data_IF_703004192943
#
_entry.id   IF_703004192943
#
_cell.length_a   1.000
_cell.length_b   1.000
_cell.length_c   1.000
_cell.angle_alpha   90.00
_cell.angle_beta   90.00
_cell.angle_gamma   90.00
#
_symmetry.space_group_name_H-M   'P 1'
#
loop_
_entity.id
_entity.type
_entity.pdbx_description
1 polymer ?
#
# COMPACT_ATOMS: atom_id res chain seq x y z
N UNK A 1 21.13 44.76 24.52
CA UNK A 1 19.92 43.85 24.19
C UNK A 1 19.87 43.57 23.15
N UNK A 2 19.77 44.98 22.32
CA UNK A 2 19.07 43.93 20.39
C UNK A 2 20.41 43.30 19.90
N UNK A 3 21.68 43.03 20.08
CA UNK A 3 22.87 42.22 19.65
C UNK A 3 22.30 41.00 20.42
N UNK A 4 22.17 40.38 21.40
CA UNK A 4 21.67 39.41 22.03
C UNK A 4 20.46 38.72 21.87
N UNK A 5 19.61 39.80 20.75
CA UNK A 5 18.44 39.58 20.28
C UNK A 5 18.26 39.01 19.19
N UNK A 6 19.39 39.21 18.28
CA UNK A 6 19.78 39.23 16.96
C UNK A 6 20.43 37.23 16.63
N UNK A 7 21.78 37.30 17.72
CA UNK A 7 22.55 36.14 17.82
C UNK A 7 21.38 35.24 18.38
N UNK A 8 20.43 35.28 19.32
CA UNK A 8 19.74 34.22 19.47
C UNK A 8 19.20 33.74 18.14
N UNK A 9 18.15 35.00 17.84
CA UNK A 9 17.55 34.96 16.42
C UNK A 9 18.23 33.63 15.44
N UNK A 10 19.47 33.93 15.25
CA UNK A 10 20.12 33.32 14.27
C UNK A 10 20.39 31.83 14.55
N UNK A 11 20.49 31.84 15.73
CA UNK A 11 20.82 30.51 16.53
C UNK A 11 19.46 29.75 17.16
N UNK A 12 18.54 30.52 16.95
CA UNK A 12 17.62 29.54 16.38
C UNK A 12 16.78 29.21 15.12
N UNK A 13 17.35 30.17 13.69
CA UNK A 13 17.13 29.43 12.81
C UNK A 13 18.02 28.38 12.31
N UNK A 14 19.55 28.44 12.65
CA UNK A 14 19.87 27.16 12.40
C UNK A 14 19.68 26.16 12.85
N UNK A 15 19.52 26.15 14.19
CA UNK A 15 18.48 25.09 14.96
C UNK A 15 17.45 24.08 13.71
N UNK A 16 16.83 24.95 13.26
CA UNK A 16 15.48 24.27 12.51
C UNK A 16 15.92 23.73 11.72
N UNK A 17 17.39 24.50 10.82
CA UNK A 17 17.67 23.21 9.53
C UNK A 17 18.31 22.49 9.82
N UNK A 18 18.62 21.74 11.13
CA UNK A 18 18.92 20.95 11.51
C UNK A 18 18.25 19.48 11.78
N UNK A 19 16.80 19.81 11.95
CA UNK A 19 15.73 19.22 12.18
C UNK A 19 15.11 18.45 11.04
N UNK A 20 16.38 17.40 10.36
CA UNK A 20 15.76 16.59 9.30
C UNK A 20 14.96 15.38 10.06
N UNK A 21 13.85 15.19 9.84
CA UNK A 21 13.47 13.66 10.76
C UNK A 21 13.73 12.45 10.11
N UNK A 22 14.65 11.79 10.83
CA UNK A 22 15.11 10.75 10.45
C UNK A 22 13.72 9.54 10.14
N UNK A 23 13.50 9.52 9.11
CA UNK A 23 11.95 8.49 9.15
C UNK A 23 12.84 7.38 9.41
N UNK A 24 12.34 6.59 10.64
CA UNK A 24 12.82 5.58 10.92
C UNK A 24 11.92 4.41 10.34
N UNK A 25 12.13 4.07 9.24
CA UNK A 25 11.03 3.12 8.93
C UNK A 25 11.12 1.69 9.48
N UNK A 26 10.41 1.32 10.85
CA UNK A 26 10.84 0.32 11.56
C UNK A 26 9.86 -0.67 10.86
N UNK A 27 11.02 -1.58 9.95
CA UNK A 27 10.77 -2.49 9.17
C UNK A 27 10.81 -3.94 10.11
N UNK A 28 9.41 -4.13 10.63
CA UNK A 28 8.72 -4.83 10.91
C UNK A 28 9.06 -6.02 10.08
N UNK A 29 9.99 -7.07 9.98
CA UNK A 29 10.32 -8.78 9.85
C UNK A 29 8.67 -9.19 9.66
N UNK A 30 8.12 -9.08 9.21
CA UNK A 30 7.12 -9.61 8.76
C UNK A 30 7.48 -10.40 8.12
N UNK A 31 7.38 -12.26 8.91
CA UNK A 31 7.63 -13.67 7.85
C UNK A 31 6.72 -13.50 6.93
N UNK A 32 6.67 -12.38 5.76
CA UNK A 32 5.26 -12.58 4.60
C UNK A 32 5.15 -14.00 3.84
N UNK A 33 4.09 -14.49 4.05
CA UNK A 33 3.82 -15.83 3.75
C UNK A 33 3.67 -15.72 1.85
N UNK A 34 4.80 -15.38 1.44
CA UNK A 34 4.77 -15.20 0.10
C UNK A 34 3.99 -16.27 -0.83
N UNK A 35 3.81 -17.49 0.42
CA UNK A 35 2.73 -18.55 -0.59
C UNK A 35 1.32 -18.38 -0.81
N UNK A 36 0.88 -17.00 -0.19
CA UNK A 36 -0.88 -16.51 -0.14
C UNK A 36 -0.97 -15.61 -0.89
N UNK A 37 -1.64 -15.48 -1.66
CA UNK A 37 -2.22 -15.08 -2.66
C UNK A 37 -2.91 -12.78 -2.03
N UNK A 38 -2.51 -12.23 -2.57
CA UNK A 38 -2.68 -11.18 -1.83
C UNK A 38 -4.45 -10.10 -3.04
N UNK A 39 -5.15 -9.99 -2.23
CA UNK A 39 -6.36 -9.57 -3.08
C UNK A 39 -6.42 -7.85 -2.93
N UNK A 40 -6.14 -7.04 -3.95
CA UNK A 40 -6.22 -5.57 -3.36
C UNK A 40 -7.61 -4.90 -3.86
N UNK A 41 -8.27 -3.89 -3.19
CA UNK A 41 -9.66 -3.83 -3.41
C UNK A 41 -9.36 -2.59 -3.02
N UNK A 42 -9.99 -1.70 -4.23
CA UNK A 42 -10.42 -0.58 -4.59
C UNK A 42 -11.27 -0.09 -3.81
N UNK A 43 -11.26 1.98 -3.56
CA UNK A 43 -12.37 2.10 -2.51
C UNK A 43 -13.74 3.10 -3.68
N UNK A 44 -14.38 4.07 -3.29
CA UNK A 44 -15.24 4.72 -3.68
C UNK A 44 -14.52 5.31 -5.00
N UNK A 45 -15.19 5.49 -6.46
CA UNK A 45 -14.40 5.97 -7.73
C UNK A 45 -13.31 5.54 -7.95
N UNK A 46 -12.85 4.24 -7.58
CA UNK A 46 -11.37 3.71 -7.39
C UNK A 46 -11.21 3.25 -8.69
N UNK A 47 -10.06 2.24 -9.02
CA UNK A 47 -9.67 1.35 -9.69
C UNK A 47 -8.63 0.28 -9.36
N UNK A 48 -8.48 -0.99 -9.98
CA UNK A 48 -7.61 -1.62 -10.19
C UNK A 48 -6.05 -0.69 -10.17
N UNK A 49 -6.30 -0.16 -11.06
CA UNK A 49 -4.83 0.80 -11.04
C UNK A 49 -4.33 1.86 -10.36
N UNK A 50 -5.11 1.86 -9.26
CA UNK A 50 -4.42 2.64 -8.02
C UNK A 50 -3.42 2.15 -7.19
N UNK A 51 -3.34 0.80 -7.51
CA UNK A 51 -2.54 -0.20 -6.63
C UNK A 51 -1.08 -0.31 -7.22
N UNK A 52 -0.71 0.42 -8.36
CA UNK A 52 0.24 0.02 -9.16
C UNK A 52 1.53 0.55 -8.46
N UNK A 53 1.85 1.15 -7.63
CA UNK A 53 2.95 1.79 -6.36
C UNK A 53 3.16 0.49 -5.54
N UNK A 54 1.77 -0.38 -5.37
CA UNK A 54 1.65 -1.19 -4.02
C UNK A 54 2.41 -2.91 -4.58
N UNK A 55 1.51 -3.13 -6.22
CA UNK A 55 2.44 -4.51 -6.48
C UNK A 55 4.11 -4.38 -6.89
N UNK A 56 4.32 -2.97 -7.33
CA UNK A 56 5.57 -3.07 -7.10
C UNK A 56 6.44 -3.21 -6.15
N UNK A 57 5.93 -2.41 -4.74
CA UNK A 57 6.76 -2.88 -3.27
C UNK A 57 6.54 -3.92 -3.09
N UNK A 58 5.39 -4.72 -3.12
CA UNK A 58 4.91 -5.94 -3.07
C UNK A 58 6.28 -7.15 -3.60
N UNK A 59 6.30 -7.17 -5.36
CA UNK A 59 7.43 -7.50 -5.89
C UNK A 59 8.67 -7.26 -4.99
N UNK A 60 9.45 -6.30 -4.84
CA UNK A 60 10.67 -6.18 -4.57
C UNK A 60 10.63 -6.65 -3.01
N UNK A 61 9.37 -6.98 -2.12
CA UNK A 61 9.48 -7.79 -1.05
C UNK A 61 9.36 -9.24 -1.18
N UNK A 62 9.26 -9.61 -2.57
CA UNK A 62 9.46 -11.05 -2.41
C UNK A 62 8.22 -12.23 -3.28
N UNK A 63 7.08 -11.33 -3.39
CA UNK A 63 6.03 -11.54 -4.24
C UNK A 63 6.10 -12.39 -5.51
N UNK A 64 5.37 -13.36 -5.90
CA UNK A 64 5.35 -13.50 -7.61
C UNK A 64 4.02 -12.81 -7.73
N UNK A 65 4.57 -12.04 -8.83
CA UNK A 65 3.19 -11.45 -9.47
C UNK A 65 1.76 -11.73 -9.80
N UNK A 66 2.01 -13.73 -9.92
CA UNK A 66 0.91 -14.64 -9.89
C UNK A 66 -0.23 -14.33 -9.00
N UNK A 67 0.29 -14.09 -7.78
CA UNK A 67 -0.09 -14.08 -6.27
C UNK A 67 -0.84 -12.78 -6.29
N UNK A 68 -0.55 -11.60 -6.30
CA UNK A 68 -1.38 -9.92 -6.87
C UNK A 68 -2.17 -10.39 -7.72
N UNK A 69 -3.42 -9.84 -7.09
CA UNK A 69 -4.97 -9.38 -7.47
C UNK A 69 -5.79 -8.25 -7.37
N UNK A 70 -5.37 -7.67 -8.82
CA UNK A 70 -6.06 -5.97 -8.04
C UNK A 70 -7.56 -6.37 -8.59
N UNK A 71 -8.78 -6.24 -7.95
CA UNK A 71 -10.23 -6.14 -8.26
C UNK A 71 -10.57 -4.52 -9.03
N UNK A 72 -11.29 -4.75 -9.96
CA UNK A 72 -11.80 -3.59 -10.72
C UNK A 72 -13.43 -3.58 -10.36
N UNK A 73 -13.96 -3.02 -9.52
CA UNK A 73 -15.42 -3.17 -9.36
C UNK A 73 -16.01 -2.06 -10.45
N UNK A 74 -17.43 -3.41 -11.21
CA UNK A 74 -18.45 -1.95 -11.92
C UNK A 74 -18.98 -1.02 -11.33
N UNK A 75 -19.29 -1.12 -9.97
CA UNK A 75 -19.94 -0.23 -9.05
C UNK A 75 -19.10 0.51 -8.69
N UNK A 76 -18.84 1.96 -8.91
CA UNK A 76 -18.23 2.87 -8.20
C UNK A 76 -18.62 3.78 -7.28
N UNK A 77 -19.79 3.45 -7.14
CA UNK A 77 -20.23 4.18 -5.71
C UNK A 77 -20.10 3.40 -4.78
N UNK A 78 -18.94 2.44 -4.22
CA UNK A 78 -18.63 1.64 -3.47
C UNK A 78 -19.89 0.86 -2.71
N UNK A 79 -21.12 0.51 -3.20
CA UNK A 79 -22.36 -0.01 -2.63
C UNK A 79 -21.83 -1.78 -2.24
N UNK A 80 -21.69 -1.78 -0.81
CA UNK A 80 -21.15 -3.04 -0.27
C UNK A 80 -22.30 -3.80 -0.92
N UNK A 81 -23.90 -3.69 -1.30
CA UNK A 81 -24.84 -5.05 -1.52
C UNK A 81 -24.60 -5.49 -3.22
N UNK A 82 -23.77 -5.31 -3.69
CA UNK A 82 -23.19 -4.93 -5.33
C UNK A 82 -21.69 -5.73 -5.12
N UNK A 83 -20.85 -4.71 -4.59
CA UNK A 83 -19.24 -5.03 -4.61
C UNK A 83 -19.05 -6.34 -3.50
N UNK A 84 -19.59 -6.41 -2.93
CA UNK A 84 -19.13 -7.60 -2.25
C UNK A 84 -19.28 -8.97 -3.00
N UNK A 85 -20.34 -8.92 -3.73
CA UNK A 85 -20.62 -10.14 -4.59
C UNK A 85 -19.50 -10.59 -5.43
N UNK A 86 -19.36 -9.05 -6.48
CA UNK A 86 -18.17 -8.99 -7.44
C UNK A 86 -16.81 -9.29 -6.42
N UNK A 87 -16.59 -9.05 -5.01
CA UNK A 87 -15.18 -9.32 -5.12
C UNK A 87 -15.73 -10.88 -4.07
N UNK A 88 -16.37 -11.35 -4.01
CA UNK A 88 -16.89 -13.16 -3.42
C UNK A 88 -16.55 -13.32 -4.74
N UNK A 89 -16.58 -13.73 -5.71
CA UNK A 89 -16.71 -14.21 -6.94
C UNK A 89 -16.07 -14.16 -7.48
N UNK A 90 -14.31 -13.06 -7.78
CA UNK A 90 -13.35 -13.10 -7.96
C UNK A 90 -12.34 -13.60 -6.96
N UNK A 91 -12.40 -13.68 -5.69
CA UNK A 91 -11.72 -14.49 -4.45
C UNK A 91 -11.88 -15.76 -5.18
N UNK A 92 -13.58 -16.45 -5.41
CA UNK A 92 -13.62 -17.93 -5.66
C UNK A 92 -12.80 -18.40 -7.28
N UNK A 93 -12.94 -17.44 -8.04
CA UNK A 93 -12.01 -17.27 -9.40
C UNK A 93 -9.94 -17.06 -8.97
N UNK A 94 -9.56 -16.91 -7.64
CA UNK A 94 -8.46 -17.26 -7.59
C UNK A 94 -7.88 -18.32 -6.88
N UNK A 95 -9.31 -18.91 -6.09
CA UNK A 95 -8.50 -20.12 -4.97
C UNK A 95 -9.36 -21.36 -6.04
N UNK A 96 -9.74 -21.21 -7.16
CA UNK A 96 -10.26 -22.16 -8.22
C UNK A 96 -8.57 -22.49 -8.68
N UNK A 97 -7.94 -21.40 -9.26
CA UNK A 97 -7.29 -21.59 -10.14
C UNK A 97 -5.70 -22.07 -9.15
N UNK A 98 -5.61 -21.86 -8.48
CA UNK A 98 -4.86 -22.13 -7.32
C UNK A 98 -4.86 -23.87 -6.88
N UNK A 99 -6.20 -24.32 -6.52
CA UNK A 99 -6.77 -25.75 -6.53
C UNK A 99 -6.40 -26.58 -7.93
N UNK A 100 -6.53 -26.16 -8.93
CA UNK A 100 -6.30 -26.57 -10.06
C UNK A 100 -4.79 -27.08 -10.51
N UNK A 101 -4.29 -28.43 -10.42
CA UNK A 101 -2.77 -28.47 -11.03
C UNK A 101 -2.53 -27.83 -12.44
N UNK A 102 -1.58 -26.71 -12.41
CA UNK A 102 -0.89 -26.80 -13.52
C UNK A 102 -0.47 -27.89 -14.55
N UNK A 103 -1.30 -28.21 -14.95
CA UNK A 103 -0.64 -29.30 -16.09
C UNK A 103 0.46 -29.52 -16.92
#
# INVERSE_FOLDING_TARGET
MRIFRLTFLCFLMFAMLWSVPVASQAQESTDLDVDTPIVLVHGIGGSSYNFVSIERALIRAGYDRSDIHAIEFWDKSGNNYINSRELRDFIDNILRKLDTPHA
#
